data_IF_670904999084
#
_entry.id   IF_670904999084
#
_cell.length_a   1.000
_cell.length_b   1.000
_cell.length_c   1.000
_cell.angle_alpha   90.00
_cell.angle_beta   90.00
_cell.angle_gamma   90.00
#
_symmetry.space_group_name_H-M   'P 1'
#
loop_
_entity.id
_entity.type
_entity.pdbx_description
1 polymer ?
#
# COMPACT_ATOMS: atom_id res chain seq x y z
N UNK A 1 -4.96 28.89 0.73
CA UNK A 1 -5.69 28.19 0.52
C UNK A 1 -4.87 27.03 -0.07
N UNK A 2 -4.31 26.25 0.53
CA UNK A 2 -3.28 25.28 0.16
C UNK A 2 -3.61 24.09 -0.25
N UNK A 3 -3.76 24.12 -1.56
CA UNK A 3 -4.08 23.00 -2.80
C UNK A 3 -3.04 21.96 -2.02
N UNK A 4 -3.97 20.83 -1.48
CA UNK A 4 -3.56 19.87 -1.80
C UNK A 4 -2.78 18.71 -2.46
N UNK A 5 -1.71 18.75 -3.32
CA UNK A 5 -1.06 17.60 -4.07
C UNK A 5 -2.12 16.63 -4.71
N UNK A 6 -2.69 16.40 -5.35
CA UNK A 6 -3.02 14.70 -6.00
C UNK A 6 -2.17 13.93 -5.02
N UNK A 7 -2.69 12.94 -4.54
CA UNK A 7 -2.01 11.84 -3.99
C UNK A 7 -0.84 11.50 -5.48
N UNK A 8 0.41 11.62 -4.84
CA UNK A 8 1.09 10.95 -5.88
C UNK A 8 1.65 9.42 -5.33
N UNK A 9 1.20 8.72 -7.09
CA UNK A 9 0.61 7.38 -6.99
C UNK A 9 2.29 6.44 -7.02
N UNK A 10 3.45 7.59 -7.44
CA UNK A 10 4.73 7.08 -7.52
C UNK A 10 5.31 6.75 -5.68
N UNK A 11 4.71 7.76 -5.01
CA UNK A 11 5.24 7.72 -3.90
C UNK A 11 4.65 6.32 -2.82
N UNK A 12 3.23 5.63 -3.49
CA UNK A 12 2.91 4.63 -3.21
C UNK A 12 3.63 3.47 -3.63
N UNK A 13 3.85 3.80 -4.96
CA UNK A 13 4.80 2.13 -6.07
C UNK A 13 6.05 2.57 -4.93
N UNK A 14 6.90 3.68 -4.52
CA UNK A 14 8.01 3.86 -3.66
C UNK A 14 7.60 2.98 -2.64
N UNK A 15 7.04 2.83 -1.81
CA UNK A 15 6.71 2.41 -0.47
C UNK A 15 6.68 0.98 -0.62
N UNK A 16 6.08 0.52 -1.76
CA UNK A 16 5.79 -1.08 -2.08
C UNK A 16 6.95 -1.25 -2.61
N UNK A 17 7.83 -0.65 -3.14
CA UNK A 17 9.06 -1.35 -3.66
C UNK A 17 10.08 -1.73 -2.79
N UNK A 18 10.45 -0.15 -1.09
CA UNK A 18 11.00 -0.34 -0.40
C UNK A 18 11.09 -1.68 0.34
N UNK A 19 9.34 -1.58 0.54
CA UNK A 19 8.77 -2.72 1.48
C UNK A 19 9.12 -4.37 1.12
N UNK A 20 9.17 -4.35 -0.77
CA UNK A 20 10.04 -5.87 -0.97
C UNK A 20 10.99 -5.85 -0.87
N UNK A 21 12.24 -5.15 -1.36
CA UNK A 21 13.30 -5.07 -0.85
C UNK A 21 13.60 -5.35 0.29
N UNK A 22 13.04 -5.18 1.54
CA UNK A 22 13.07 -5.47 2.82
C UNK A 22 12.89 -6.74 2.86
N UNK A 23 11.63 -7.52 2.37
CA UNK A 23 10.88 -8.88 1.92
C UNK A 23 12.15 -9.59 1.43
N UNK A 24 12.86 -9.44 0.71
CA UNK A 24 14.20 -9.72 -0.01
C UNK A 24 15.11 -10.16 0.94
N UNK A 25 15.24 -9.25 1.70
CA UNK A 25 16.56 -8.88 2.30
C UNK A 25 16.26 -9.75 4.00
N UNK A 26 14.78 -9.99 4.10
CA UNK A 26 14.51 -10.41 5.16
C UNK A 26 14.45 -11.93 4.83
N UNK A 27 14.20 -12.45 3.63
CA UNK A 27 14.45 -13.66 2.78
C UNK A 27 16.08 -14.66 3.29
N UNK A 28 17.02 -13.26 3.01
CA UNK A 28 18.23 -14.06 2.89
C UNK A 28 18.69 -14.21 4.42
N UNK A 29 18.21 -13.29 5.60
CA UNK A 29 18.84 -13.21 6.77
C UNK A 29 17.77 -14.46 7.42
N UNK A 30 16.79 -14.73 7.14
CA UNK A 30 15.77 -15.81 8.00
C UNK A 30 15.84 -17.26 6.73
N UNK A 31 16.47 -18.06 6.46
CA UNK A 31 16.14 -18.91 5.48
C UNK A 31 14.94 -19.87 5.51
N UNK A 32 14.10 -20.04 6.67
CA UNK A 32 13.22 -21.25 7.24
C UNK A 32 12.16 -20.07 6.79
N UNK A 33 11.79 -19.35 7.11
CA UNK A 33 11.10 -17.95 6.37
C UNK A 33 11.22 -17.45 4.92
N UNK A 34 12.21 -18.12 4.08
CA UNK A 34 12.63 -17.03 3.11
C UNK A 34 11.34 -17.56 1.97
N UNK A 35 10.91 -18.50 1.50
CA UNK A 35 9.90 -18.79 0.54
C UNK A 35 8.48 -17.58 1.04
N UNK A 36 8.49 -17.29 2.15
CA UNK A 36 6.92 -16.36 2.47
C UNK A 36 7.48 -15.29 2.38
N UNK A 37 8.62 -14.33 2.33
CA UNK A 37 9.10 -13.43 2.62
C UNK A 37 9.31 -13.22 0.86
N UNK A 38 9.55 -13.85 0.35
CA UNK A 38 9.51 -13.98 -1.03
C UNK A 38 8.65 -13.97 -1.81
N UNK A 39 7.77 -14.49 -1.42
CA UNK A 39 6.31 -14.13 -2.09
C UNK A 39 5.36 -13.30 -1.50
N UNK A 40 5.73 -12.60 -0.48
CA UNK A 40 5.54 -11.26 -0.35
C UNK A 40 5.87 -9.81 -0.66
N UNK A 41 7.20 -10.65 -1.26
CA UNK A 41 7.91 -9.57 -2.25
C UNK A 41 7.45 -9.08 -3.07
N UNK A 42 7.02 -10.80 -4.22
CA UNK A 42 6.64 -10.52 -5.29
C UNK A 42 5.48 -10.28 -5.35
N UNK A 43 4.31 -10.17 -3.91
CA UNK A 43 3.00 -9.69 -4.11
C UNK A 43 2.91 -7.73 -3.97
N UNK A 44 3.65 -7.60 -3.76
CA UNK A 44 4.56 -5.54 -3.32
C UNK A 44 4.93 -5.33 -4.67
N UNK A 45 5.93 -6.18 -5.16
CA UNK A 45 5.96 -5.56 -6.40
C UNK A 45 5.11 -5.61 -7.39
N UNK A 46 4.14 -6.59 -7.74
CA UNK A 46 3.00 -6.53 -8.14
C UNK A 46 1.95 -5.63 -8.09
N UNK A 47 1.76 -5.10 -6.81
CA UNK A 47 1.28 -3.77 -6.25
C UNK A 47 2.56 -2.32 -6.65
N UNK A 48 3.18 -2.23 -6.42
CA UNK A 48 3.64 -1.17 -7.02
C UNK A 48 4.05 -0.93 -8.50
N UNK A 49 3.57 -1.88 -8.98
CA UNK A 49 4.23 -2.25 -10.42
C UNK A 49 2.34 -1.31 -10.95
N UNK A 50 1.39 -1.45 -9.94
CA UNK A 50 -0.32 -1.12 -10.81
C UNK A 50 0.01 0.54 -10.58
N UNK A 51 0.60 0.82 -9.27
CA UNK A 51 0.29 2.17 -8.77
C UNK A 51 1.76 3.07 -9.68
N UNK A 52 2.53 2.51 -10.33
CA UNK A 52 3.11 3.33 -11.53
C UNK A 52 3.06 3.04 -12.62
N UNK A 53 1.97 2.57 -13.01
CA UNK A 53 1.21 2.31 -14.22
C UNK A 53 0.04 2.85 -14.17
N UNK A 54 -0.17 3.30 -12.88
CA UNK A 54 -1.91 4.25 -12.80
C UNK A 54 -3.19 3.64 -12.80
N UNK A 55 -2.60 2.35 -12.78
CA UNK A 55 -3.94 0.81 -12.77
C UNK A 55 -4.63 1.22 -11.65
N UNK A 56 -5.09 2.09 -11.30
CA UNK A 56 -6.65 2.48 -10.45
C UNK A 56 -7.63 2.92 -10.69
N UNK A 57 -8.36 2.77 -10.26
CA UNK A 57 -9.83 3.60 -10.35
C UNK A 57 -9.78 5.12 -9.79
N UNK A 58 -9.65 6.37 -10.63
CA UNK A 58 -10.01 7.43 -10.16
C UNK A 58 -10.79 7.71 -9.36
N UNK A 59 -11.96 7.28 -9.06
CA UNK A 59 -13.01 7.06 -8.04
C UNK A 59 -12.92 6.80 -6.80
N UNK A 60 -12.17 5.88 -7.04
CA UNK A 60 -11.54 5.59 -5.49
C UNK A 60 -10.15 6.19 -5.03
N UNK A 61 -9.41 6.99 -5.82
CA UNK A 61 -8.19 8.18 -6.01
C UNK A 61 -8.76 9.22 -4.87
N UNK A 62 -10.20 9.45 -5.59
CA UNK A 62 -10.43 10.99 -5.66
C UNK A 62 -11.26 10.69 -3.81
N UNK A 63 -11.86 9.55 -3.54
CA UNK A 63 -12.49 9.11 -1.85
C UNK A 63 -11.61 9.18 -1.35
N UNK A 64 -10.32 8.34 -1.62
CA UNK A 64 -9.09 8.18 -0.67
C UNK A 64 -8.53 9.84 -0.30
N UNK A 65 -8.07 10.18 -1.21
CA UNK A 65 -7.73 11.81 -1.28
C UNK A 65 -8.95 12.88 -0.23
N UNK A 66 -9.89 11.92 -0.35
CA UNK A 66 -10.97 13.36 0.79
C UNK A 66 -11.13 12.89 2.01
N UNK A 67 -10.44 11.52 2.40
CA UNK A 67 -9.93 11.29 3.42
C UNK A 67 -9.10 12.33 4.27
N UNK A 68 -8.17 12.83 3.63
CA UNK A 68 -6.81 13.54 4.29
C UNK A 68 -7.62 14.65 4.20
N UNK A 69 -8.80 15.17 3.62
CA UNK A 69 -9.10 16.47 4.57
C UNK A 69 -10.58 16.26 5.93
N UNK A 70 -10.75 15.14 6.24
CA UNK A 70 -11.61 15.02 7.37
C UNK A 70 -10.74 14.89 8.51
N UNK A 71 -11.87 14.41 9.57
CA UNK A 71 -11.35 14.18 11.09
C UNK A 71 -10.40 12.69 11.13
N UNK A 72 -10.84 11.91 10.03
CA UNK A 72 -9.68 10.64 9.97
C UNK A 72 -8.85 10.48 9.57
N UNK A 73 -8.10 11.83 9.10
CA UNK A 73 -6.78 11.85 8.11
C UNK A 73 -5.75 11.44 9.04
N UNK A 74 -5.40 11.60 10.21
CA UNK A 74 -4.43 10.67 10.84
C UNK A 74 -4.15 9.24 11.27
N UNK A 75 -5.76 8.84 11.04
CA UNK A 75 -6.21 7.47 11.11
C UNK A 75 -5.65 6.92 9.53
N UNK A 76 -5.62 7.29 8.40
CA UNK A 76 -5.56 7.06 6.98
C UNK A 76 -3.91 6.51 7.31
N UNK A 77 -3.23 7.59 7.56
CA UNK A 77 -2.04 7.53 7.31
C UNK A 77 -1.38 6.35 7.87
N UNK A 78 -1.98 6.19 9.85
CA UNK A 78 -1.71 4.95 10.98
C UNK A 78 -2.13 3.18 9.38
N UNK A 79 -3.26 3.54 9.17
CA UNK A 79 -4.12 2.03 8.51
C UNK A 79 -3.05 1.91 7.26
N UNK A 80 -2.55 3.07 6.28
CA UNK A 80 -1.38 2.88 5.54
C UNK A 80 -0.69 1.93 5.56
N UNK A 81 -0.03 2.44 6.57
CA UNK A 81 1.24 2.04 7.49
C UNK A 81 1.59 0.34 7.87
N UNK A 82 0.30 0.32 8.31
CA UNK A 82 -0.23 -1.02 8.85
C UNK A 82 -0.49 -1.99 8.24
N UNK A 83 -1.24 -1.28 6.57
CA UNK A 83 -1.56 -2.61 5.89
C UNK A 83 -0.86 -2.93 4.66
N UNK A 84 0.48 -2.03 4.67
CA UNK A 84 1.71 -2.40 4.06
C UNK A 84 2.44 -3.42 4.60
N UNK A 85 3.15 -3.41 5.87
CA UNK A 85 3.55 -3.99 6.93
C UNK A 85 3.07 -5.45 6.31
N UNK A 86 1.28 -5.87 6.59
CA UNK A 86 0.70 -6.91 6.36
C UNK A 86 0.72 -8.05 4.82
N UNK A 87 0.76 -7.09 3.86
CA UNK A 87 1.01 -7.60 2.57
C UNK A 87 1.52 -9.01 2.52
N UNK A 88 1.42 -9.53 1.76
CA UNK A 88 2.10 -11.25 1.80
C UNK A 88 1.65 -11.95 2.78
N UNK A 89 1.51 -11.71 3.98
CA UNK A 89 1.65 -12.38 5.51
C UNK A 89 0.26 -12.27 5.56
N UNK A 90 -0.58 -11.17 6.40
CA UNK A 90 -2.03 -11.03 6.80
C UNK A 90 -2.99 -10.71 6.03
N UNK A 91 -2.70 -9.88 4.97
CA UNK A 91 -2.87 -9.01 4.46
C UNK A 91 -2.76 -9.58 2.68
N UNK A 92 -3.43 -9.77 1.52
CA UNK A 92 -3.59 -10.14 0.20
C UNK A 92 -4.43 -9.34 -0.40
N UNK A 93 -4.02 -8.65 -1.48
CA UNK A 93 -4.73 -7.77 -2.31
C UNK A 93 -4.49 -8.11 -3.85
N UNK A 94 -5.65 -8.14 -4.47
CA UNK A 94 -5.31 -8.81 -5.96
C UNK A 94 -4.84 -7.64 -6.88
N UNK A 95 -5.14 -6.11 -6.12
CA UNK A 95 -4.81 -4.96 -7.12
C UNK A 95 -4.77 -3.67 -6.40
N UNK A 96 -4.28 -2.56 -6.78
CA UNK A 96 -4.11 -1.44 -5.94
C UNK A 96 -5.11 -0.76 -5.62
N UNK A 97 -6.55 -0.89 -6.54
CA UNK A 97 -8.08 -0.89 -5.75
C UNK A 97 -8.00 -1.53 -4.33
N UNK A 98 -7.59 -2.53 -4.43
CA UNK A 98 -8.24 -3.78 -3.53
C UNK A 98 -7.37 -3.00 -2.05
N UNK A 99 -6.30 -2.44 -2.22
CA UNK A 99 -5.36 -2.10 -1.02
C UNK A 99 -6.17 -0.82 -0.66
N UNK A 100 -6.38 0.38 -1.80
CA UNK A 100 -7.22 1.60 -1.58
C UNK A 100 -8.37 1.32 -0.82
N UNK A 101 -9.10 0.33 -1.28
CA UNK A 101 -10.43 0.57 -0.54
C UNK A 101 -10.35 -0.07 1.13
N UNK A 102 -9.57 -1.00 1.25
CA UNK A 102 -8.90 -1.23 2.28
C UNK A 102 -9.00 -0.29 3.71
N UNK A 103 -8.04 0.54 2.91
CA UNK A 103 -7.44 1.70 3.73
C UNK A 103 -8.82 3.03 3.98
N UNK A 104 -9.52 2.74 3.07
CA UNK A 104 -11.12 3.59 2.78
C UNK A 104 -11.78 2.73 4.01
N UNK A 105 -12.35 1.59 3.78
CA UNK A 105 -12.62 1.24 4.69
C UNK A 105 -12.33 1.10 6.63
N UNK A 106 -10.81 0.81 6.67
CA UNK A 106 -10.42 0.36 7.62
C UNK A 106 -9.91 2.10 8.26
N UNK A 107 -10.06 3.34 8.00
CA UNK A 107 -9.59 4.35 8.19
C UNK A 107 -11.30 5.17 8.56
N UNK A 108 -11.83 4.51 8.11
CA UNK A 108 -13.65 5.09 8.40
C UNK A 108 -14.19 4.49 10.06
N UNK A 109 -14.32 3.25 9.91
CA UNK A 109 -13.97 2.10 11.33
C UNK A 109 -13.63 2.80 12.53
#
# INVERSE_FOLDING_TARGET
MTSFNAVDLSVWAESFEGSADWRRQKASEYPDDAARNLEAAAQLDSLAAQFNAGDVDPELVAEYESLGNSDVAHRVVEVESELLKQVGFHRHFANADDFIRAIIEEARN
#
